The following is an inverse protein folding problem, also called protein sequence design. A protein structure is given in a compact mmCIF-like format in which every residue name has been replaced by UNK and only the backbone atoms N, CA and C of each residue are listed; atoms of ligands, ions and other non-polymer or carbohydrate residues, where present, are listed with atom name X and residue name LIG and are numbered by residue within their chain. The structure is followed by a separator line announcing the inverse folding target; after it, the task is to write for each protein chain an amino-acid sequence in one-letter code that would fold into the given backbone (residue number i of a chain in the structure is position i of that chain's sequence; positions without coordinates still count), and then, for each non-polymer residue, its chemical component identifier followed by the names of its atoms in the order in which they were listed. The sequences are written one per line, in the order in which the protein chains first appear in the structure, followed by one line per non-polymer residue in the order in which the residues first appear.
data_IF_817344620089
#
_entry.id   IF_817344620089
#
_cell.length_a   1.000
_cell.length_b   1.000
_cell.length_c   1.000
_cell.angle_alpha   90.00
_cell.angle_beta   90.00
_cell.angle_gamma   90.00
#
_symmetry.space_group_name_H-M   'P 1'
#
loop_
_entity.id
_entity.type
_entity.pdbx_description
1 polymer ?
#
# COMPACT_ATOMS: atom_id res chain seq x y z
N UNK A 1 41.88 -35.70 22.25
CA UNK A 1 41.21 -35.36 21.63
C UNK A 1 39.47 -35.05 21.75
N UNK A 2 39.34 -34.82 23.20
CA UNK A 2 37.95 -34.14 23.74
C UNK A 2 37.33 -32.98 22.86
N UNK A 3 38.28 -32.13 23.02
CA UNK A 3 38.23 -30.59 22.12
C UNK A 3 37.70 -30.17 20.91
N UNK A 4 38.16 -31.31 20.12
CA UNK A 4 38.40 -31.02 18.72
C UNK A 4 36.50 -31.36 18.00
N UNK A 5 35.83 -32.70 18.77
CA UNK A 5 34.82 -32.56 18.89
C UNK A 5 33.50 -31.63 19.20
N UNK A 6 33.85 -30.88 19.93
CA UNK A 6 33.05 -29.82 20.68
C UNK A 6 33.24 -29.03 19.69
N UNK A 7 34.49 -28.48 19.44
CA UNK A 7 34.54 -27.68 18.32
C UNK A 7 33.45 -27.58 16.79
N UNK A 8 33.52 -28.76 16.15
CA UNK A 8 33.11 -29.45 15.52
C UNK A 8 31.17 -29.26 15.18
N UNK A 9 31.23 -29.66 16.51
CA UNK A 9 29.43 -29.41 16.99
C UNK A 9 28.91 -28.49 16.93
N UNK A 10 29.92 -27.33 18.05
CA UNK A 10 29.26 -26.00 17.64
C UNK A 10 28.92 -25.34 16.78
N UNK A 11 30.42 -25.75 15.65
CA UNK A 11 30.26 -25.23 14.11
C UNK A 11 28.97 -25.42 13.35
N UNK A 12 28.57 -27.06 13.40
CA UNK A 12 27.40 -27.27 12.96
C UNK A 12 26.08 -26.62 13.63
N UNK A 13 25.95 -26.58 14.88
CA UNK A 13 25.04 -26.09 15.37
C UNK A 13 24.87 -24.41 14.82
N UNK A 14 25.78 -24.08 14.70
CA UNK A 14 25.78 -22.46 14.28
C UNK A 14 25.27 -22.17 12.71
N UNK A 15 25.74 -23.27 12.10
CA UNK A 15 25.43 -23.13 10.54
C UNK A 15 23.77 -23.73 11.10
N UNK A 16 23.35 -24.61 11.43
CA UNK A 16 21.59 -25.07 11.25
C UNK A 16 21.12 -23.85 11.92
N UNK A 17 21.62 -23.16 12.81
CA UNK A 17 20.69 -21.58 13.21
C UNK A 17 20.46 -20.96 11.88
N UNK A 18 21.96 -20.55 11.48
CA UNK A 18 22.14 -19.53 10.11
C UNK A 18 21.04 -20.06 9.13
N UNK A 19 21.07 -21.41 8.78
CA UNK A 19 19.97 -22.07 7.62
C UNK A 19 18.12 -21.89 8.12
N UNK A 20 18.14 -21.98 9.52
CA UNK A 20 16.49 -21.45 10.22
C UNK A 20 16.60 -20.26 9.93
N UNK A 21 17.26 -18.93 10.43
CA UNK A 21 17.16 -17.75 10.32
C UNK A 21 16.50 -17.31 9.24
N UNK A 22 17.32 -17.49 7.95
CA UNK A 22 17.79 -17.52 6.40
C UNK A 22 15.86 -18.33 5.67
N UNK A 23 16.04 -19.29 6.57
CA UNK A 23 14.90 -20.24 6.01
C UNK A 23 13.31 -19.31 6.42
N UNK A 24 13.00 -19.00 7.66
CA UNK A 24 12.30 -18.08 7.95
C UNK A 24 12.44 -16.86 7.95
N UNK A 25 13.51 -16.21 7.31
CA UNK A 25 12.72 -14.94 6.87
C UNK A 25 12.75 -14.89 5.43
N UNK A 26 13.04 -16.45 4.01
CA UNK A 26 12.67 -16.28 2.95
C UNK A 26 11.30 -16.83 3.34
N UNK A 27 10.60 -17.53 4.21
CA UNK A 27 9.28 -17.86 4.33
C UNK A 27 8.30 -16.34 4.42
N UNK A 28 8.74 -15.61 5.44
CA UNK A 28 7.93 -14.61 5.67
C UNK A 28 7.83 -14.02 4.58
N UNK A 29 8.80 -13.16 3.64
CA UNK A 29 8.48 -12.96 2.58
C UNK A 29 7.53 -13.37 1.30
N UNK A 30 8.18 -14.86 0.89
CA UNK A 30 7.43 -15.40 0.18
C UNK A 30 5.81 -15.57 0.32
N UNK A 31 5.02 -15.48 2.07
CA UNK A 31 3.99 -15.37 2.42
C UNK A 31 3.34 -13.98 2.05
N UNK A 32 3.87 -12.92 2.30
CA UNK A 32 3.42 -11.66 2.58
C UNK A 32 3.36 -11.20 0.67
N UNK A 33 4.34 -11.99 -0.21
CA UNK A 33 3.72 -11.63 -1.46
C UNK A 33 2.84 -12.31 -2.14
N UNK A 34 2.65 -13.62 -1.21
CA UNK A 34 1.14 -14.19 -1.81
C UNK A 34 0.38 -13.70 -1.01
N UNK A 35 0.29 -13.48 -0.32
CA UNK A 35 -1.29 -13.10 0.35
C UNK A 35 -1.14 -11.50 -0.45
N UNK A 36 -0.50 -10.91 -0.17
CA UNK A 36 -0.83 -9.63 -1.58
C UNK A 36 -1.40 -9.62 -2.78
N UNK A 37 -0.80 -10.37 -3.31
CA UNK A 37 -1.79 -10.77 -4.95
C UNK A 37 -2.55 -11.73 -5.03
N UNK A 38 -2.51 -12.22 -4.04
CA UNK A 38 -4.24 -13.07 -3.21
C UNK A 38 -5.16 -11.50 -3.11
N UNK A 39 -4.87 -10.71 -2.41
CA UNK A 39 -5.88 -10.00 -2.33
C UNK A 39 -6.02 -8.96 -3.29
N UNK A 40 -5.26 -8.55 -4.01
CA UNK A 40 -5.14 -7.85 -5.83
C UNK A 40 -6.15 -8.57 -6.19
N UNK A 41 -5.76 -9.53 -6.50
CA UNK A 41 -6.54 -10.40 -7.71
C UNK A 41 -8.03 -10.60 -7.47
N UNK A 42 -8.76 -10.77 -5.45
CA UNK A 42 -9.76 -10.63 -5.51
C UNK A 42 -10.44 -9.59 -5.12
N UNK A 43 -9.61 -8.42 -5.25
CA UNK A 43 -10.38 -7.10 -5.63
C UNK A 43 -10.66 -6.53 -7.18
N UNK A 44 -9.34 -7.10 -7.83
CA UNK A 44 -9.57 -6.71 -9.33
C UNK A 44 -10.89 -7.82 -10.06
N UNK A 45 -11.44 -9.30 -9.49
CA UNK A 45 -12.29 -10.04 -9.67
C UNK A 45 -13.53 -9.07 -9.17
N UNK A 46 -13.57 -8.57 -8.37
CA UNK A 46 -14.65 -8.06 -8.34
C UNK A 46 -15.35 -6.56 -8.55
N UNK A 47 -13.95 -5.80 -9.04
CA UNK A 47 -13.97 -4.85 -10.14
C UNK A 47 -14.83 -4.81 -10.96
N UNK A 48 -14.01 -5.75 -11.61
CA UNK A 48 -15.23 -6.63 -13.12
C UNK A 48 -16.06 -7.44 -12.87
N UNK A 49 -16.98 -7.88 -11.64
CA UNK A 49 -17.71 -8.15 -11.15
C UNK A 49 -19.01 -6.84 -11.29
N UNK A 50 -18.64 -5.76 -10.33
CA UNK A 50 -19.17 -4.76 -10.54
C UNK A 50 -19.77 -4.12 -11.93
N UNK A 51 -18.35 -4.13 -12.56
CA UNK A 51 -18.37 -3.51 -14.21
C UNK A 51 -19.76 -4.18 -14.71
N UNK A 52 -19.45 -5.42 -14.81
CA UNK A 52 -20.54 -6.62 -15.31
C UNK A 52 -21.75 -6.22 -15.50
N UNK A 53 -22.55 -6.09 -13.72
CA UNK A 53 -23.51 -5.84 -13.10
C UNK A 53 -24.00 -4.13 -13.79
N UNK A 54 -22.90 -3.50 -13.35
CA UNK A 54 -23.37 -2.06 -13.88
C UNK A 54 -24.00 -2.09 -15.68
N UNK A 55 -23.52 -2.93 -16.46
CA UNK A 55 -23.69 -2.76 -17.60
C UNK A 55 -24.81 -3.68 -17.85
N UNK A 56 -25.36 -4.61 -17.48
CA UNK A 56 -26.64 -5.74 -17.36
C UNK A 56 -28.02 -4.67 -17.00
N UNK A 57 -28.07 -3.54 -16.34
CA UNK A 57 -29.01 -2.98 -15.52
C UNK A 57 -29.45 -1.57 -17.03
N UNK A 58 -30.31 -2.18 -17.78
CA UNK A 58 -30.40 -1.10 -18.88
C UNK A 58 -31.60 0.22 -17.98
N UNK A 59 -31.31 1.67 -17.69
CA UNK A 59 -31.84 2.36 -17.91
C UNK A 59 -32.97 2.81 -17.00
N UNK A 60 -32.49 3.04 -15.49
CA UNK A 60 -33.38 3.73 -14.81
C UNK A 60 -32.36 4.25 -13.37
N UNK A 61 -32.43 5.76 -13.81
CA UNK A 61 -31.36 6.72 -13.22
C UNK A 61 -31.74 6.86 -11.90
N UNK A 62 -32.68 5.93 -11.09
CA UNK A 62 -33.00 6.49 -9.90
C UNK A 62 -33.60 5.20 -8.79
N UNK A 63 -32.63 4.11 -9.41
CA UNK A 63 -32.66 2.91 -8.45
C UNK A 63 -31.46 2.94 -7.98
N UNK A 64 -30.23 3.37 -7.25
CA UNK A 64 -29.66 2.74 -6.17
C UNK A 64 -29.93 1.71 -5.54
N UNK A 65 -29.40 0.29 -5.98
CA UNK A 65 -29.58 -0.76 -5.42
C UNK A 65 -28.68 -0.36 -4.05
N UNK A 66 -29.82 -0.12 -2.74
CA UNK A 66 -29.50 -0.42 -1.14
C UNK A 66 -28.26 -1.12 -1.03
N UNK A 67 -27.23 -1.62 -1.90
CA UNK A 67 -26.51 -1.84 -1.40
C UNK A 67 -24.91 -1.08 -0.68
N UNK A 68 -25.25 -1.61 0.64
CA UNK A 68 -24.53 -1.40 1.74
C UNK A 68 -23.16 -0.84 1.19
N UNK A 69 -23.05 0.77 0.93
CA UNK A 69 -22.21 1.93 0.08
C UNK A 69 -20.91 0.81 -0.07
N UNK A 70 -20.71 0.41 -1.43
CA UNK A 70 -19.16 -0.04 -2.00
C UNK A 70 -18.60 0.59 -1.57
N UNK A 71 -18.10 2.19 -0.99
CA UNK A 71 -17.36 2.66 -0.79
C UNK A 71 -16.44 2.03 0.31
N UNK A 72 -16.74 1.34 1.08
CA UNK A 72 -16.02 0.29 1.82
C UNK A 72 -16.11 -1.12 2.14
N UNK A 73 -15.05 -1.69 2.34
CA UNK A 73 -14.69 -2.55 2.78
C UNK A 73 -15.26 -4.20 1.66
N UNK A 74 -14.29 -4.41 0.92
CA UNK A 74 -13.71 -5.88 -0.03
C UNK A 74 -13.11 -6.40 0.80
N UNK A 75 -13.37 -6.85 2.06
CA UNK A 75 -12.28 -7.67 3.05
C UNK A 75 -11.23 -6.69 3.19
N UNK A 76 -11.50 -5.58 3.71
CA UNK A 76 -10.67 -4.76 4.21
C UNK A 76 -9.87 -3.71 3.11
N UNK A 77 -9.94 -3.83 2.27
CA UNK A 77 -9.49 -3.40 1.05
C UNK A 77 -10.00 -1.76 0.27
N UNK A 78 -9.77 -0.98 0.33
CA UNK A 78 -10.02 0.55 -0.28
C UNK A 78 -10.07 0.79 -1.57
N UNK A 79 -8.95 -0.25 -2.32
CA UNK A 79 -8.80 0.14 -3.63
C UNK A 79 -7.29 -0.66 -3.96
N UNK A 80 -6.73 -0.46 -5.26
CA UNK A 80 -5.43 -1.04 -6.00
C UNK A 80 -4.43 0.36 -5.88
N UNK A 81 -3.65 0.66 -5.75
CA UNK A 81 -2.50 1.48 -5.29
C UNK A 81 -1.77 1.33 -6.63
N UNK A 82 -1.37 1.75 -7.90
CA UNK A 82 -0.34 1.74 -8.77
C UNK A 82 0.72 2.92 -9.00
N UNK A 83 1.74 2.89 -9.32
CA UNK A 83 2.83 3.65 -9.66
C UNK A 83 3.52 3.14 -10.68
N UNK A 84 3.33 3.58 -11.44
CA UNK A 84 3.95 2.99 -12.86
C UNK A 84 5.82 3.66 -12.88
N UNK A 85 5.68 4.60 -12.84
CA UNK A 85 7.19 4.88 -12.58
C UNK A 85 8.12 4.10 -11.83
N UNK A 86 7.47 3.14 -11.06
CA UNK A 86 8.27 2.16 -9.90
C UNK A 86 7.73 0.86 -10.21
N UNK A 87 7.05 0.51 -11.04
CA UNK A 87 6.46 -0.90 -11.02
C UNK A 87 5.80 -0.86 -9.50
N UNK A 88 5.05 -0.32 -9.60
CA UNK A 88 4.29 -0.45 -7.82
C UNK A 88 2.62 -0.97 -8.39
N UNK A 89 2.09 -1.98 -7.88
CA UNK A 89 0.74 -2.62 -8.13
C UNK A 89 0.36 -2.69 -6.52
N UNK A 90 -0.32 -2.49 -5.68
CA UNK A 90 -0.64 -2.68 -4.74
C UNK A 90 -2.29 -2.83 -3.79
N UNK A 91 -2.26 -3.34 -2.90
CA UNK A 91 -3.79 -2.96 -2.17
C UNK A 91 -3.54 -2.01 -0.89
N UNK A 92 -4.46 -1.16 -1.33
CA UNK A 92 -4.71 -0.18 -0.27
C UNK A 92 -5.62 -0.79 1.23
N UNK A 93 -5.50 -0.84 2.40
CA UNK A 93 -6.36 -1.69 3.13
C UNK A 93 -7.02 -0.25 4.49
N UNK A 94 -7.97 -0.93 4.70
CA UNK A 94 -8.51 0.28 5.29
C UNK A 94 -7.60 0.34 6.89
N UNK A 95 -7.01 1.68 7.32
CA UNK A 95 -6.34 1.77 8.68
C UNK A 95 -4.97 1.56 8.40
N UNK A 96 -3.91 1.71 8.99
CA UNK A 96 -2.31 2.29 9.07
C UNK A 96 -1.74 1.87 10.66
N UNK A 97 -2.56 0.28 11.32
CA UNK A 97 -2.11 -0.16 11.72
C UNK A 97 -1.17 -1.35 11.18
N UNK A 98 -0.19 -2.17 12.18
CA UNK A 98 0.73 -3.02 12.09
C UNK A 98 0.05 -4.40 11.30
N UNK A 99 -0.96 -4.84 11.56
CA UNK A 99 -1.37 -5.85 10.53
C UNK A 99 -1.46 -5.39 9.37
N UNK A 100 -2.49 -4.29 8.87
CA UNK A 100 -2.75 -3.88 7.80
C UNK A 100 -1.44 -3.74 6.79
N UNK A 101 -0.01 -2.56 7.44
CA UNK A 101 1.06 -2.68 6.44
C UNK A 101 1.57 -3.72 7.00
N UNK A 102 1.61 -4.80 7.19
CA UNK A 102 2.26 -6.02 6.71
C UNK A 102 2.17 -6.52 5.84
N UNK A 103 1.11 -6.35 4.99
CA UNK A 103 0.59 -7.21 3.21
C UNK A 103 0.16 -6.15 2.70
N UNK A 104 -0.23 -4.65 3.02
CA UNK A 104 -0.81 -3.90 2.14
C UNK A 104 -0.52 -2.10 2.29
N UNK A 105 -0.69 -1.79 1.68
CA UNK A 105 -0.14 -0.24 1.83
C UNK A 105 -1.88 0.33 2.73
N UNK A 106 -1.46 1.01 3.66
CA UNK A 106 -2.61 1.01 4.42
C UNK A 106 -3.37 2.98 4.40
N UNK A 107 -4.53 3.02 4.18
CA UNK A 107 -5.51 4.45 4.09
C UNK A 107 -5.49 5.03 6.15
N UNK A 108 -5.37 5.90 6.19
CA UNK A 108 -5.51 6.77 7.18
C UNK A 108 -7.33 7.08 7.15
N UNK A 109 -7.92 6.33 8.20
CA UNK A 109 -9.02 6.53 8.25
C UNK A 109 -10.04 7.93 8.07
N UNK A 110 -9.07 9.15 8.56
CA UNK A 110 -9.71 9.69 9.10
C UNK A 110 -9.45 11.04 7.69
N UNK A 111 -9.07 10.53 6.88
CA UNK A 111 -8.91 11.42 5.56
C UNK A 111 -9.97 10.65 4.64
N UNK A 112 -10.13 11.57 3.35
CA UNK A 112 -10.52 11.36 2.24
C UNK A 112 -10.16 10.01 1.41
N UNK A 113 -11.85 9.60 0.76
CA UNK A 113 -11.44 8.90 0.38
C UNK A 113 -10.81 8.87 -1.62
N UNK A 114 -10.63 7.62 -2.12
CA UNK A 114 -10.05 8.12 -3.56
C UNK A 114 -11.22 9.23 -4.74
N UNK A 115 -10.48 10.02 -4.97
CA UNK A 115 -11.84 10.83 -6.04
C UNK A 115 -12.45 11.84 -5.40
N UNK A 116 -12.27 12.04 -4.22
CA UNK A 116 -13.28 12.82 -2.89
C UNK A 116 -12.42 14.30 -3.38
N UNK A 117 -13.14 15.22 -2.86
CA UNK A 117 -12.21 16.71 -1.82
C UNK A 117 -11.90 15.95 -0.97
N UNK A 118 -10.40 16.43 -0.57
CA UNK A 118 -9.60 16.10 0.38
C UNK A 118 -8.62 15.53 -0.18
N UNK A 119 -7.87 15.07 1.22
CA UNK A 119 -6.80 14.06 0.99
C UNK A 119 -6.59 13.07 1.34
N UNK A 120 -6.56 11.79 -0.02
CA UNK A 120 -6.18 10.95 0.35
C UNK A 120 -5.01 10.09 0.46
N UNK A 121 -5.19 9.81 2.28
CA UNK A 121 -3.98 9.35 2.71
C UNK A 121 -3.34 8.03 2.98
N UNK A 122 -2.68 7.95 2.31
CA UNK A 122 -1.98 6.49 2.25
C UNK A 122 -0.27 6.44 3.19
N UNK A 123 -0.14 5.54 4.18
CA UNK A 123 1.28 4.92 4.67
C UNK A 123 1.73 3.58 3.71
N UNK A 124 2.62 3.36 3.77
CA UNK A 124 3.42 2.28 3.52
C UNK A 124 4.81 2.27 4.23
N UNK A 125 4.96 0.98 4.38
CA UNK A 125 6.61 0.52 4.91
C UNK A 125 7.78 1.01 3.45
N UNK A 126 8.70 1.04 4.34
CA UNK A 126 10.26 1.45 3.43
C UNK A 126 11.16 0.45 4.21
N UNK A 127 11.12 -0.09 4.22
CA UNK A 127 12.04 -1.74 5.01
C UNK A 127 11.88 -2.77 3.50
N UNK A 128 12.72 -3.63 4.09
CA UNK A 128 13.04 -4.86 3.52
C UNK A 128 12.98 -6.20 3.82
N UNK A 129 12.26 -6.15 5.23
CA UNK A 129 11.54 -7.00 5.65
C UNK A 129 9.98 -7.81 5.55
N UNK A 130 9.38 -6.68 5.33
CA UNK A 130 7.76 -6.73 5.23
C UNK A 130 7.85 -5.90 4.32
N UNK A 131 6.86 -6.11 3.24
CA UNK A 131 5.87 -4.91 2.68
C UNK A 131 6.89 -3.91 1.81
N UNK A 132 7.66 -4.08 1.27
CA UNK A 132 8.67 -3.17 0.53
C UNK A 132 8.10 -2.33 -0.50
N UNK A 133 6.90 -1.80 0.00
CA UNK A 133 5.93 -1.09 -1.06
C UNK A 133 6.32 0.28 -1.52
N UNK A 134 6.81 0.93 -0.98
CA UNK A 134 7.21 2.22 -0.74
C UNK A 134 9.11 2.44 -0.65
N UNK A 135 9.51 1.44 -0.48
CA UNK A 135 10.83 1.34 -1.10
C UNK A 135 11.99 2.27 -1.94
N UNK A 136 10.87 2.17 -3.42
CA UNK A 136 11.69 3.26 -4.56
C UNK A 136 10.46 4.09 -4.55
N UNK A 137 10.09 4.60 -3.24
CA UNK A 137 9.12 5.86 -3.67
C UNK A 137 9.75 7.11 -4.02
N UNK A 138 11.19 7.28 -3.40
CA UNK A 138 11.96 8.22 -3.62
C UNK A 138 12.59 8.42 -4.77
N UNK A 139 12.27 7.69 -5.98
CA UNK A 139 12.37 7.48 -7.54
C UNK A 139 11.33 8.35 -7.85
N UNK A 140 10.02 8.70 -7.74
CA UNK A 140 8.94 9.25 -7.99
C UNK A 140 9.30 10.59 -7.85
N UNK A 141 8.50 11.36 -9.18
CA UNK A 141 9.38 12.61 -9.61
C UNK A 141 7.80 13.37 -9.71
N UNK A 142 8.01 14.96 -9.63
CA UNK A 142 6.76 15.61 -9.88
C UNK A 142 6.63 15.53 -11.50
N UNK A 143 5.21 15.20 -11.87
CA UNK A 143 5.00 14.76 -12.90
C UNK A 143 4.28 13.80 -13.08
N UNK A 144 5.01 12.50 -12.69
CA UNK A 144 4.93 10.93 -12.05
C UNK A 144 3.58 10.79 -12.01
N UNK A 145 2.71 9.74 -12.67
CA UNK A 145 1.47 9.65 -12.11
C UNK A 145 1.47 8.51 -10.98
N UNK A 146 0.01 8.64 -9.91
CA UNK A 146 -0.27 8.13 -9.22
C UNK A 146 -1.51 7.75 -9.43
N UNK A 147 -1.95 6.32 -9.88
CA UNK A 147 -3.28 5.89 -9.92
C UNK A 147 -3.64 5.30 -8.98
N UNK A 148 -5.12 5.13 -8.47
CA UNK A 148 -6.12 4.45 -7.43
C UNK A 148 -7.13 4.02 -8.17
N UNK A 149 -7.15 2.36 -8.33
CA UNK A 149 -8.59 2.04 -9.36
C UNK A 149 -9.51 1.62 -7.49
N UNK A 150 -10.98 1.59 -7.61
CA UNK A 150 -11.76 1.56 -7.33
C UNK A 150 -12.42 0.49 -7.79
N UNK A 151 -14.31 0.08 -6.90
CA UNK A 151 -15.35 -0.26 -7.79
C UNK A 151 -15.91 0.50 -8.62
N UNK A 152 -15.79 2.09 -7.93
CA UNK A 152 -16.34 3.08 -8.68
C UNK A 152 -15.77 3.26 -9.84
N UNK A 153 -14.44 3.72 -10.25
CA UNK A 153 -13.89 3.69 -10.87
C UNK A 153 -12.16 4.08 -11.09
N UNK A 154 -11.64 4.34 -11.89
CA UNK A 154 -9.77 4.62 -12.14
C UNK A 154 -9.85 6.68 -11.49
N UNK A 155 -8.85 6.61 -10.79
CA UNK A 155 -8.86 7.80 -10.24
C UNK A 155 -7.28 8.09 -10.27
N UNK A 156 -6.87 9.49 -11.35
CA UNK A 156 -5.14 9.22 -11.91
C UNK A 156 -4.64 10.94 -11.18
N UNK A 157 -3.83 10.77 -10.72
CA UNK A 157 -3.35 11.96 -9.38
C UNK A 157 -1.96 11.81 -10.38
N UNK A 158 -1.50 13.25 -10.40
CA UNK A 158 -0.17 13.94 -10.60
C UNK A 158 0.57 14.72 -9.62
N UNK A 159 1.86 13.80 -9.51
CA UNK A 159 2.34 14.88 -8.71
C UNK A 159 2.99 15.62 -8.56
N UNK A 160 2.59 16.78 -7.53
CA UNK A 160 3.27 17.83 -7.51
C UNK A 160 4.04 18.87 -6.58
N UNK A 161 3.98 17.46 -5.54
CA UNK A 161 5.05 18.33 -4.45
C UNK A 161 5.58 17.21 -3.39
N UNK A 162 6.96 17.44 -3.38
CA UNK A 162 7.92 16.22 -2.61
C UNK A 162 8.81 16.91 -1.80
N UNK A 163 8.70 16.44 -0.29
CA UNK A 163 9.27 16.89 0.66
C UNK A 163 9.15 15.59 2.11
N UNK A 164 10.72 15.75 2.62
CA UNK A 164 10.92 14.87 3.84
C UNK A 164 10.59 16.30 5.06
N UNK A 165 9.75 15.45 5.89
CA UNK A 165 9.22 16.16 7.05
C UNK A 165 9.56 15.72 8.25
N UNK A 166 9.45 15.84 9.97
CA UNK A 166 9.73 15.29 11.10
C UNK A 166 8.21 14.29 10.99
N UNK A 167 8.53 13.46 11.79
CA UNK A 167 7.68 11.85 12.08
C UNK A 167 6.74 12.84 12.88
N UNK A 168 6.88 14.18 13.25
CA UNK A 168 5.26 14.63 14.10
C UNK A 168 5.01 15.52 13.15
N UNK A 169 5.09 16.15 12.11
CA UNK A 169 4.16 16.86 11.29
C UNK A 169 3.35 16.11 10.52
N UNK A 170 2.32 16.35 11.50
CA UNK A 170 1.00 15.81 11.03
C UNK A 170 0.34 16.34 10.06
N UNK A 171 0.16 17.98 10.03
CA UNK A 171 -0.38 18.39 9.23
C UNK A 171 -0.17 17.86 7.63
N UNK A 172 0.48 17.20 7.03
CA UNK A 172 0.67 16.63 5.68
C UNK A 172 -0.48 15.75 5.79
N UNK A 173 -1.13 15.59 6.37
CA UNK A 173 -2.56 14.83 6.20
C UNK A 173 -3.77 15.48 6.65
N UNK A 174 -3.91 16.79 6.33
CA UNK A 174 -4.82 17.64 6.62
C UNK A 174 -5.73 17.72 5.40
N UNK A 175 -7.43 18.27 5.46
CA UNK A 175 -7.90 18.09 4.53
C UNK A 175 -7.55 18.99 3.02
N UNK A 176 -7.83 18.49 1.98
CA UNK A 176 -7.48 20.18 0.60
C UNK A 176 -8.80 20.38 0.52
N UNK A 177 -8.65 21.59 -0.63
CA UNK A 177 -9.77 22.10 -1.34
C UNK A 177 -9.75 21.13 -2.46
N UNK A 178 -8.75 20.47 -2.55
CA UNK A 178 -9.34 19.83 -3.88
C UNK A 178 -9.05 18.14 -3.74
N UNK A 179 -9.66 17.54 -4.80
CA UNK A 179 -9.29 16.00 -4.35
C UNK A 179 -7.40 15.88 -4.57
N UNK A 180 -6.78 15.45 -3.35
CA UNK A 180 -5.65 14.76 -3.45
C UNK A 180 -5.33 13.66 -3.27
N UNK A 181 -4.23 12.95 -3.15
CA UNK A 181 -3.34 11.60 -2.80
C UNK A 181 -2.11 12.47 -1.89
N UNK A 182 -2.02 12.05 -0.81
CA UNK A 182 -0.60 12.15 0.33
C UNK A 182 -0.16 10.50 0.51
N UNK A 183 1.09 10.48 -0.31
CA UNK A 183 1.37 9.30 0.43
C UNK A 183 2.86 9.42 1.21
N UNK A 184 2.97 8.39 2.21
CA UNK A 184 3.67 8.30 3.90
C UNK A 184 4.50 7.58 3.52
N UNK A 185 5.80 7.48 3.75
CA UNK A 185 6.96 6.40 4.11
C UNK A 185 8.03 6.87 4.85
N UNK A 186 8.87 6.36 5.66
CA UNK A 186 9.83 6.21 6.37
C UNK A 186 11.10 6.52 5.43
N UNK A 187 11.68 7.86 6.36
CA UNK A 187 13.15 8.02 5.75
C UNK A 187 14.48 7.97 6.39
N UNK A 188 15.55 8.25 6.81
CA UNK A 188 15.87 7.49 5.53
C UNK A 188 15.47 5.97 5.67
N UNK A 189 16.09 5.24 4.64
CA UNK A 189 15.77 3.83 4.61
C UNK A 189 16.70 2.92 5.71
N UNK A 190 15.97 2.27 6.76
CA UNK A 190 16.62 1.51 8.24
C UNK A 190 16.31 2.63 8.95
N UNK A 191 17.03 3.39 8.89
CA UNK A 191 17.08 4.66 9.76
C UNK A 191 15.84 5.66 10.12
N UNK A 192 14.83 5.81 9.35
CA UNK A 192 13.37 6.02 9.46
C UNK A 192 13.64 7.60 10.27
N UNK A 193 14.40 8.05 10.19
CA UNK A 193 14.06 9.70 11.19
C UNK A 193 13.24 10.13 11.33
N UNK A 194 12.85 10.22 9.83
CA UNK A 194 11.99 11.45 8.82
C UNK A 194 10.69 10.62 8.43
N UNK A 195 9.89 11.39 7.75
CA UNK A 195 9.09 10.90 6.77
C UNK A 195 9.28 11.72 5.24
N UNK A 196 9.38 10.57 4.23
CA UNK A 196 8.75 11.10 2.56
C UNK A 196 7.78 11.41 2.44
N UNK A 197 7.23 12.47 2.06
CA UNK A 197 6.12 12.61 1.87
C UNK A 197 5.87 12.95 0.07
N UNK A 198 5.08 12.47 -0.53
CA UNK A 198 4.63 12.58 -1.88
C UNK A 198 3.41 12.72 -2.38
N UNK A 199 2.94 14.28 -2.66
CA UNK A 199 1.28 14.59 -3.16
C UNK A 199 1.21 14.90 -4.26
N UNK A 200 0.14 14.22 -4.99
CA UNK A 200 -0.74 14.07 -6.14
C UNK A 200 -1.93 14.89 -5.60
N UNK A 201 -2.35 15.79 -7.21
CA UNK A 201 -3.54 16.81 -7.10
C UNK A 201 -4.36 15.20 -8.66
N UNK A 202 -5.76 14.92 -8.31
CA UNK A 202 -6.79 14.74 -9.18
C UNK A 202 -6.41 15.32 -10.74
N UNK A 203 -6.55 14.53 -11.78
CA UNK A 203 -6.68 15.12 -12.79
C UNK A 203 -7.73 14.77 -13.38
N UNK A 204 -8.55 16.48 -13.45
CA UNK A 204 -9.48 16.40 -14.39
C UNK A 204 -9.60 16.10 -15.76
N UNK A 205 -10.83 14.52 -15.85
CA UNK A 205 -10.84 14.67 -16.97
C UNK A 205 -11.11 15.80 -18.31
#
# INVERSE_FOLDING_TARGET
MKRRGVGIFVGVLLVVIGLSIIGAAAYMRISANYKQKRQINAYEKTIEEFQKMSRQVPGNSDASPDLKSPSQDINGTVGLLMIPKIDLKVAVGEGVDMDTLKFAVGHFSNTALPGQKGNFCVAGHRNYTYGEYFNRLDEVKNGDAIIVKTVKGEYKYKVYDIKVVEPTETSVLDATPDATITLVTCTPVRVATHRLIIKGRLETK
#
